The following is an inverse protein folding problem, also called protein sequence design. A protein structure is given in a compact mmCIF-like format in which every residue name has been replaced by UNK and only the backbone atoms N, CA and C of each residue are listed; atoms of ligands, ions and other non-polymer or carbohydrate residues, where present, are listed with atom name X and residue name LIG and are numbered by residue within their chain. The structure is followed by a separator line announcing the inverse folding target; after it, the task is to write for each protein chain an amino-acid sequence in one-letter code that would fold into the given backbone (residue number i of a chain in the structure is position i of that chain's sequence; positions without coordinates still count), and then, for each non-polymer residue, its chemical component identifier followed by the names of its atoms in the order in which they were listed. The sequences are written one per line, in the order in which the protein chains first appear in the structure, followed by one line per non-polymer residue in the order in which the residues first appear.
data_IF_879912242040
#
_entry.id   IF_879912242040
#
_cell.length_a   1.000
_cell.length_b   1.000
_cell.length_c   1.000
_cell.angle_alpha   90.00
_cell.angle_beta   90.00
_cell.angle_gamma   90.00
#
_symmetry.space_group_name_H-M   'P 1'
#
loop_
_entity.id
_entity.type
_entity.pdbx_description
1 polymer ?
#
# COMPACT_ATOMS: atom_id res chain seq x y z
N UNK A 1 12.96 -0.69 22.64
CA UNK A 1 11.48 -1.54 22.92
C UNK A 1 10.96 -2.37 21.62
N UNK A 2 10.11 -3.36 22.11
CA UNK A 2 9.32 -4.48 21.65
C UNK A 2 8.41 -3.85 20.34
N UNK A 3 8.49 -4.52 18.85
CA UNK A 3 7.39 -4.39 18.35
C UNK A 3 6.21 -4.44 18.90
N UNK A 4 5.66 -5.29 19.28
CA UNK A 4 4.25 -4.99 19.83
C UNK A 4 4.20 -3.72 20.67
N UNK A 5 5.23 -3.90 21.81
CA UNK A 5 4.70 -2.23 22.54
C UNK A 5 4.91 -1.23 21.56
N UNK A 6 5.56 -0.93 20.60
CA UNK A 6 5.30 0.39 19.65
C UNK A 6 3.92 -0.21 19.07
N UNK A 7 3.39 -0.97 18.57
CA UNK A 7 2.12 -1.05 18.09
C UNK A 7 1.03 -0.75 18.81
N UNK A 8 0.79 -1.38 20.59
CA UNK A 8 -0.29 -1.18 21.61
C UNK A 8 0.44 0.36 21.44
N UNK A 9 0.86 1.11 21.40
CA UNK A 9 1.01 2.54 21.72
C UNK A 9 0.49 2.92 20.67
N UNK A 10 0.64 2.96 19.34
CA UNK A 10 0.21 3.88 18.32
C UNK A 10 -1.66 3.56 17.77
N UNK A 11 -1.69 2.25 18.70
CA UNK A 11 -3.01 1.32 18.62
C UNK A 11 -4.10 2.49 19.31
N UNK A 12 -3.94 2.44 20.95
CA UNK A 12 -3.94 3.34 21.63
C UNK A 12 -3.99 5.14 21.32
N UNK A 13 -3.11 5.99 20.97
CA UNK A 13 -3.24 7.05 20.48
C UNK A 13 -4.31 7.19 19.27
N UNK A 14 -4.57 5.63 17.99
CA UNK A 14 -5.56 5.89 17.27
C UNK A 14 -6.53 5.80 18.24
N UNK A 15 -7.06 5.36 18.90
CA UNK A 15 -8.43 5.05 19.88
C UNK A 15 -8.72 6.24 20.46
N UNK A 16 -7.99 6.98 21.00
CA UNK A 16 -8.02 8.33 21.65
C UNK A 16 -8.44 9.12 20.65
N UNK A 17 -7.47 8.99 19.40
CA UNK A 17 -8.02 10.07 18.65
C UNK A 17 -9.52 9.78 17.87
N UNK A 18 -9.93 8.62 17.01
CA UNK A 18 -11.11 8.65 17.02
C UNK A 18 -12.09 8.61 18.12
N UNK A 19 -12.00 8.96 19.25
CA UNK A 19 -13.00 8.79 20.35
C UNK A 19 -13.26 11.13 20.36
N UNK A 20 -12.21 11.13 20.13
CA UNK A 20 -11.81 13.00 20.29
C UNK A 20 -12.58 13.43 19.10
N UNK A 21 -12.46 12.96 17.76
CA UNK A 21 -13.33 13.30 16.84
C UNK A 21 -14.69 12.69 16.54
N UNK A 22 -15.22 11.57 17.06
CA UNK A 22 -16.06 11.21 17.18
C UNK A 22 -16.75 10.59 15.84
N UNK A 23 -15.32 9.16 15.26
CA UNK A 23 -15.00 8.96 14.46
C UNK A 23 -15.27 6.75 14.87
N UNK A 24 -16.35 6.38 14.35
CA UNK A 24 -16.35 4.79 15.03
C UNK A 24 -15.79 3.81 13.32
N UNK A 25 -15.33 4.38 12.71
CA UNK A 25 -14.47 3.44 11.14
C UNK A 25 -13.42 2.76 11.71
N UNK A 26 -13.22 1.53 10.70
CA UNK A 26 -12.14 1.10 11.37
C UNK A 26 -10.73 1.41 10.78
N UNK A 27 -9.95 1.71 11.64
CA UNK A 27 -8.21 2.30 10.67
C UNK A 27 -7.41 0.95 10.65
N UNK A 28 -7.13 0.75 9.16
CA UNK A 28 -6.21 -0.29 8.89
C UNK A 28 -4.72 0.57 9.53
N UNK A 29 -3.88 -0.15 10.11
CA UNK A 29 -2.25 0.13 9.92
C UNK A 29 -1.48 -0.69 9.17
N UNK A 30 -1.12 0.10 7.87
CA UNK A 30 -0.14 -0.76 7.17
C UNK A 30 1.46 -0.27 7.11
N UNK A 31 2.27 -1.44 7.67
CA UNK A 31 3.54 -1.83 8.04
C UNK A 31 4.51 -1.45 7.21
N UNK A 32 4.95 -0.33 6.91
CA UNK A 32 5.97 -0.11 5.96
C UNK A 32 7.12 -0.79 5.70
N UNK A 33 7.64 -1.75 5.03
CA UNK A 33 8.67 -2.63 5.89
C UNK A 33 9.86 -2.81 4.26
N UNK A 34 9.81 -1.60 3.82
CA UNK A 34 10.93 -1.18 2.83
C UNK A 34 12.15 -1.14 3.29
N UNK A 35 13.25 -1.45 2.94
CA UNK A 35 14.64 -1.45 3.62
C UNK A 35 14.78 -2.55 4.54
N UNK A 36 13.61 -3.00 4.81
CA UNK A 36 13.46 -4.35 5.90
C UNK A 36 13.43 -6.18 5.43
N UNK A 37 14.20 -6.87 5.72
CA UNK A 37 14.41 -8.17 5.84
C UNK A 37 12.93 -8.84 5.60
N UNK A 38 12.59 -9.61 5.25
CA UNK A 38 11.11 -10.88 4.77
C UNK A 38 11.28 -10.83 6.39
N UNK A 39 12.05 -10.91 7.43
CA UNK A 39 11.70 -11.50 8.60
C UNK A 39 10.39 -10.55 9.29
N UNK A 40 11.08 -9.59 9.56
CA UNK A 40 10.02 -8.07 9.44
C UNK A 40 8.83 -7.99 8.81
N UNK A 41 8.49 -8.86 8.03
CA UNK A 41 6.72 -9.03 7.66
C UNK A 41 6.65 -9.40 8.17
N UNK A 42 7.15 -11.27 8.61
CA UNK A 42 6.89 -12.10 9.40
C UNK A 42 6.30 -11.93 10.68
N UNK A 43 7.38 -10.57 11.25
CA UNK A 43 6.58 -10.24 13.03
C UNK A 43 5.92 -9.33 12.64
N UNK A 44 5.95 -8.55 11.77
CA UNK A 44 4.28 -7.64 11.70
C UNK A 44 3.61 -8.61 11.47
N UNK A 45 3.00 -9.39 10.85
CA UNK A 45 2.36 -10.19 10.67
C UNK A 45 1.26 -10.92 11.99
N UNK A 46 2.37 -11.83 12.56
CA UNK A 46 2.54 -12.40 13.92
C UNK A 46 1.87 -11.58 15.05
N UNK A 47 2.31 -10.57 15.08
CA UNK A 47 1.52 -8.76 15.46
C UNK A 47 0.64 -8.27 15.46
N UNK A 48 -0.07 -8.92 14.17
CA UNK A 48 -1.38 -8.85 13.77
C UNK A 48 -1.59 -7.72 12.56
N UNK A 49 -0.44 -7.37 11.99
CA UNK A 49 -0.24 -6.49 10.82
C UNK A 49 -0.91 -7.00 9.69
N UNK A 50 -2.14 -6.95 9.08
CA UNK A 50 -2.29 -7.31 8.02
C UNK A 50 -2.14 -6.63 6.75
N UNK A 51 -1.36 -5.73 6.52
CA UNK A 51 -1.23 -5.16 5.60
C UNK A 51 0.54 -4.58 5.42
N UNK A 52 0.96 -5.01 4.37
CA UNK A 52 2.44 -4.22 4.65
C UNK A 52 2.71 -3.65 3.05
N UNK A 53 3.39 -2.52 3.10
CA UNK A 53 3.82 -1.53 2.09
C UNK A 53 5.23 -1.56 1.88
N UNK A 54 5.20 -1.61 0.38
CA UNK A 54 6.57 -1.24 -0.25
C UNK A 54 6.60 -0.42 -1.50
N UNK A 55 7.51 0.05 -1.70
CA UNK A 55 7.90 1.45 -2.54
C UNK A 55 8.93 1.08 -3.70
N UNK A 56 9.52 -0.38 -3.91
CA UNK A 56 11.06 -0.36 -4.75
C UNK A 56 9.93 -2.14 -5.41
N UNK A 57 9.69 -1.98 -6.84
CA UNK A 57 9.70 -3.65 -7.38
C UNK A 57 10.72 -4.11 -7.41
N UNK A 58 11.72 -3.70 -7.43
CA UNK A 58 12.89 -4.65 -7.43
C UNK A 58 13.71 -5.35 -6.20
N UNK A 59 13.56 -4.63 -4.92
CA UNK A 59 13.44 -4.53 -3.49
C UNK A 59 12.41 -6.08 -3.10
N UNK A 60 11.15 -5.29 -3.69
CA UNK A 60 10.06 -6.86 -3.17
C UNK A 60 10.33 -7.98 -3.73
N UNK A 61 11.06 -7.94 -4.99
CA UNK A 61 11.24 -9.33 -5.93
C UNK A 61 12.25 -9.80 -5.41
N UNK A 62 13.34 -9.43 -4.79
CA UNK A 62 14.13 -9.79 -4.06
C UNK A 62 14.38 -10.47 -3.14
N UNK A 63 13.09 -9.53 -1.69
CA UNK A 63 12.78 -9.71 -0.37
C UNK A 63 12.39 -10.48 -0.24
N UNK A 64 11.29 -10.67 -1.22
CA UNK A 64 9.38 -11.71 -1.05
C UNK A 64 9.77 -13.33 -1.18
N UNK A 65 9.21 -13.72 0.21
CA UNK A 65 9.26 -15.64 -0.08
C UNK A 65 8.10 -15.83 -0.32
N UNK A 66 7.70 -17.12 0.09
CA UNK A 66 6.56 -17.72 0.02
C UNK A 66 5.85 -16.85 1.54
N UNK A 67 4.11 -16.38 1.51
CA UNK A 67 3.45 -15.86 2.08
C UNK A 67 2.20 -16.94 2.46
N UNK A 68 2.38 -18.21 2.47
CA UNK A 68 1.80 -19.13 2.11
C UNK A 68 1.31 -19.46 4.46
N UNK A 69 2.11 -19.31 4.93
CA UNK A 69 2.25 -18.95 6.37
C UNK A 69 1.12 -17.64 6.70
N UNK A 70 1.23 -16.44 5.93
CA UNK A 70 0.57 -15.29 6.51
C UNK A 70 -1.08 -15.33 5.67
N UNK A 71 -1.86 -15.94 5.64
CA UNK A 71 -3.06 -15.87 4.82
C UNK A 71 -3.94 -14.74 5.34
N UNK A 72 -4.10 -13.87 4.54
CA UNK A 72 -5.09 -12.62 4.62
C UNK A 72 -4.11 -11.14 4.60
N UNK A 73 -2.55 -11.25 4.42
CA UNK A 73 -1.90 -10.72 4.58
C UNK A 73 -2.05 -9.67 2.89
N UNK A 74 -2.40 -7.94 3.09
CA UNK A 74 -2.32 -7.37 1.92
C UNK A 74 -0.86 -6.73 1.33
N UNK A 75 -0.66 -6.75 0.53
CA UNK A 75 0.67 -6.37 -0.05
C UNK A 75 0.63 -5.47 -0.93
N UNK A 76 1.00 -4.10 -0.09
CA UNK A 76 0.24 -2.62 -1.01
C UNK A 76 1.79 -2.16 -1.49
N UNK A 77 2.08 -1.90 -2.90
CA UNK A 77 2.62 -0.86 -3.88
C UNK A 77 2.22 0.51 -3.32
N UNK A 78 2.81 0.93 -2.86
CA UNK A 78 2.72 2.50 -2.40
C UNK A 78 4.12 3.64 -2.96
N UNK A 79 4.90 2.98 -4.11
CA UNK A 79 5.84 3.68 -4.31
C UNK A 79 5.08 4.66 -5.75
N UNK A 80 6.20 5.00 -6.65
CA UNK A 80 5.96 5.69 -8.06
C UNK A 80 5.75 4.48 -8.81
N UNK A 81 4.97 3.95 -9.24
CA UNK A 81 4.84 2.70 -11.08
C UNK A 81 4.99 3.44 -12.05
N UNK A 82 6.29 3.26 -12.70
CA UNK A 82 6.07 3.38 -13.40
C UNK A 82 5.25 2.00 -14.86
N UNK A 83 4.96 2.83 -15.87
CA UNK A 83 3.80 1.76 -16.52
C UNK A 83 4.40 0.49 -17.46
N UNK A 84 5.53 0.43 -17.69
CA UNK A 84 6.39 -1.11 -18.20
C UNK A 84 6.72 -1.41 -16.73
N UNK A 85 6.46 -1.17 -15.76
CA UNK A 85 6.83 -2.13 -14.24
C UNK A 85 5.57 -2.52 -13.71
N UNK A 86 4.26 -2.26 -14.72
CA UNK A 86 2.62 -2.93 -13.90
C UNK A 86 3.01 -4.10 -14.09
N UNK A 87 2.82 -4.99 -15.14
CA UNK A 87 3.01 -6.30 -15.37
C UNK A 87 3.24 -7.17 -13.60
N UNK A 88 5.28 -6.34 -13.52
CA UNK A 88 5.75 -6.87 -12.37
C UNK A 88 4.90 -6.81 -10.84
N UNK A 89 4.47 -5.77 -11.40
CA UNK A 89 3.57 -5.60 -10.11
C UNK A 89 2.57 -6.37 -9.59
N UNK A 90 1.59 -6.56 -10.50
CA UNK A 90 0.80 -6.93 -10.06
C UNK A 90 0.71 -8.76 -10.16
N UNK A 91 2.39 -8.80 -10.10
CA UNK A 91 2.46 -10.67 -9.50
C UNK A 91 2.75 -10.38 -8.26
N UNK A 92 3.20 -9.28 -7.62
CA UNK A 92 4.11 -9.30 -6.39
C UNK A 92 3.00 -8.55 -5.56
N UNK A 93 2.08 -7.64 -5.81
CA UNK A 93 1.39 -6.97 -4.70
C UNK A 93 -0.35 -7.51 -5.21
N UNK A 94 -0.97 -6.98 -4.29
CA UNK A 94 -2.49 -7.29 -4.47
C UNK A 94 -3.35 -5.76 -4.60
N UNK A 95 -2.72 -4.67 -4.78
CA UNK A 95 -2.98 -3.18 -4.05
C UNK A 95 -2.04 -2.52 -5.29
N UNK A 96 -2.57 -1.29 -5.69
CA UNK A 96 -1.55 -0.19 -5.82
C UNK A 96 -2.42 1.10 -5.53
N UNK A 97 -1.20 1.88 -4.26
CA UNK A 97 -1.83 2.85 -3.69
C UNK A 97 -1.41 3.74 -4.06
N UNK A 98 -0.79 4.09 -5.49
CA UNK A 98 0.06 5.25 -5.98
C UNK A 98 -0.50 5.34 -7.21
N UNK A 99 -1.03 5.82 -8.24
CA UNK A 99 -2.34 5.14 -9.35
C UNK A 99 -2.20 7.11 -9.39
N UNK A 100 -1.08 7.69 -10.56
CA UNK A 100 -1.00 8.98 -10.40
C UNK A 100 -1.67 9.64 -12.10
N UNK A 101 -1.82 9.10 -12.59
CA UNK A 101 -2.32 9.24 -13.96
C UNK A 101 -3.43 8.43 -14.75
N UNK A 102 -4.64 8.65 -15.75
CA UNK A 102 -5.29 7.92 -16.51
C UNK A 102 -4.47 6.97 -17.16
N UNK A 103 -3.28 7.36 -17.65
CA UNK A 103 -2.53 6.13 -18.37
C UNK A 103 -2.31 4.76 -17.52
N UNK A 104 -1.71 5.50 -16.44
CA UNK A 104 -1.61 4.33 -15.35
C UNK A 104 -2.96 3.38 -15.17
N UNK A 105 -3.69 4.10 -15.08
CA UNK A 105 -5.02 3.86 -14.34
C UNK A 105 -5.50 2.26 -15.49
N UNK A 106 -5.41 2.87 -16.77
CA UNK A 106 -5.66 2.19 -18.06
C UNK A 106 -4.45 1.16 -18.06
N UNK A 107 -3.21 1.11 -17.93
CA UNK A 107 -2.43 0.01 -18.07
C UNK A 107 -2.83 -1.09 -16.88
N UNK A 108 -3.04 -0.47 -15.69
CA UNK A 108 -3.33 -1.48 -14.78
C UNK A 108 -4.41 -2.60 -15.06
N UNK A 109 -5.80 -1.52 -15.33
CA UNK A 109 -7.04 -2.73 -15.78
C UNK A 109 -6.83 -3.43 -16.56
N UNK A 110 -5.92 -2.77 -17.73
CA UNK A 110 -6.01 -4.09 -19.09
C UNK A 110 -5.00 -4.96 -18.63
N UNK A 111 -3.50 -4.91 -17.59
CA UNK A 111 -3.13 -6.11 -17.24
C UNK A 111 -3.83 -6.95 -16.39
N UNK A 112 -4.77 -6.11 -15.51
CA UNK A 112 -5.98 -7.06 -14.33
C UNK A 112 -6.92 -8.03 -15.27
N UNK A 113 -7.59 -6.99 -16.50
CA UNK A 113 -8.31 -8.12 -16.60
C UNK A 113 -7.58 -9.73 -17.55
N UNK A 114 -6.39 -8.77 -18.03
CA UNK A 114 -5.68 -10.48 -18.72
C UNK A 114 -4.75 -11.44 -17.93
N UNK A 115 -5.26 -11.16 -16.87
CA UNK A 115 -4.85 -11.78 -16.16
C UNK A 115 -5.71 -12.53 -14.90
N UNK A 116 -6.88 -12.07 -15.35
CA UNK A 116 -8.23 -12.23 -14.58
C UNK A 116 -8.67 -11.81 -13.32
N UNK A 117 -7.69 -10.80 -12.86
CA UNK A 117 -7.52 -10.04 -11.59
C UNK A 117 -8.32 -8.60 -11.28
N UNK A 118 -8.89 -9.00 -10.15
CA UNK A 118 -9.39 -7.43 -9.72
C UNK A 118 -8.25 -6.77 -8.56
N UNK A 119 -7.67 -5.28 -8.93
CA UNK A 119 -6.95 -5.01 -8.39
C UNK A 119 -7.02 -3.58 -8.00
N UNK A 120 -7.64 -3.44 -6.36
CA UNK A 120 -7.73 -2.25 -5.70
C UNK A 120 -6.87 -1.39 -5.92
N UNK A 121 -7.02 0.43 -6.07
CA UNK A 121 -5.87 1.06 -6.44
C UNK A 121 -7.02 2.04 -5.59
N UNK A 122 -5.60 3.21 -5.23
CA UNK A 122 -5.97 4.40 -4.62
C UNK A 122 -5.39 5.39 -5.34
N UNK A 123 -5.53 7.12 -5.51
CA UNK A 123 -5.59 7.74 -6.60
C UNK A 123 -4.69 8.50 -5.81
N UNK A 124 -3.16 8.72 -6.57
CA UNK A 124 -2.28 9.90 -5.59
C UNK A 124 -3.12 11.05 -6.07
N UNK A 125 -3.35 12.31 -5.09
CA UNK A 125 -3.42 13.26 -5.55
C UNK A 125 -2.12 14.48 -4.83
N UNK A 126 -2.12 15.34 -5.49
CA UNK A 126 -0.93 16.44 -5.05
C UNK A 126 -1.62 17.76 -4.36
N UNK A 127 -1.67 17.44 -3.08
CA UNK A 127 -2.39 18.31 -2.64
C UNK A 127 -1.45 19.50 -1.97
N UNK A 128 0.01 19.01 -1.97
CA UNK A 128 0.91 20.52 -1.69
C UNK A 128 1.11 21.35 -2.70
N UNK A 129 0.43 21.13 -3.82
CA UNK A 129 0.85 22.30 -5.30
C UNK A 129 2.58 21.98 -5.61
N UNK A 130 3.56 21.11 -4.96
CA UNK A 130 4.82 21.03 -5.32
C UNK A 130 5.07 19.96 -6.56
N UNK A 131 5.71 21.29 -7.67
CA UNK A 131 5.79 20.43 -8.99
C UNK A 131 6.64 19.28 -9.65
N UNK A 132 7.37 18.62 -8.12
CA UNK A 132 8.34 17.59 -8.28
C UNK A 132 7.68 16.44 -7.71
N UNK A 133 6.64 16.73 -6.95
CA UNK A 133 6.17 15.52 -6.58
C UNK A 133 4.78 15.15 -7.49
N UNK A 134 4.52 13.49 -7.52
CA UNK A 134 3.63 12.96 -8.68
C UNK A 134 1.99 12.98 -7.92
N UNK A 135 1.48 13.08 -8.57
CA UNK A 135 -0.05 12.61 -8.43
C UNK A 135 -1.12 13.34 -9.29
N UNK A 136 -2.39 13.52 -9.24
CA UNK A 136 -3.37 14.45 -9.95
C UNK A 136 -3.54 15.62 -9.09
N UNK A 137 -3.83 16.26 -9.87
CA UNK A 137 -4.41 18.09 -9.80
C UNK A 137 -5.82 17.64 -8.96
N UNK A 138 -6.12 18.19 -7.29
CA UNK A 138 -7.19 18.42 -7.03
C UNK A 138 -8.06 18.32 -7.88
N UNK A 139 -8.19 19.34 -8.46
CA UNK A 139 -9.10 19.64 -9.79
C UNK A 139 -9.48 18.50 -11.26
N UNK A 140 -8.83 17.63 -10.83
CA UNK A 140 -8.85 16.72 -11.74
C UNK A 140 -9.57 15.23 -11.32
N UNK A 141 -9.82 15.22 -10.20
CA UNK A 141 -10.05 13.96 -9.35
C UNK A 141 -11.76 14.03 -9.82
N UNK A 142 -12.43 14.98 -9.92
CA UNK A 142 -13.29 15.11 -10.38
C UNK A 142 -14.22 14.46 -11.58
N UNK A 143 -13.06 14.87 -12.39
CA UNK A 143 -13.31 14.35 -14.01
C UNK A 143 -13.27 12.75 -14.14
N UNK A 144 -12.71 12.01 -12.98
CA UNK A 144 -12.21 10.65 -13.22
C UNK A 144 -13.28 9.76 -12.42
#
# INVERSE_FOLDING_TARGET
MSLKKRLDSIQKRIGFAQKRGGFDHPIQLIAVTKTQPFTTIQDCYRSQITAIGENRIQEAAAKFRSFADMPGLVRRFIGHLQSNKVNKCLELFDTVDSVDSVKLARRISNRAAAVGKTVPVLLEVNTSGEPKKGGFDPGQVEDM
#
